data_IF_344091508744
#
_entry.id   IF_344091508744
#
_cell.length_a   1.000
_cell.length_b   1.000
_cell.length_c   1.000
_cell.angle_alpha   90.00
_cell.angle_beta   90.00
_cell.angle_gamma   90.00
#
_symmetry.space_group_name_H-M   'P 1'
#
loop_
_entity.id
_entity.type
_entity.pdbx_description
1 polymer ?
#
# COMPACT_ATOMS: atom_id res chain seq x y z
N UNK A 1 24.94 13.22 -10.73
CA UNK A 1 24.03 11.58 -10.49
C UNK A 1 23.47 11.40 -8.53
N UNK A 2 22.52 12.33 -8.34
CA UNK A 2 22.17 12.08 -7.17
C UNK A 2 21.33 10.78 -7.20
N UNK A 3 21.66 9.91 -6.05
CA UNK A 3 21.28 8.84 -5.78
C UNK A 3 20.44 8.84 -4.99
N UNK A 4 18.91 8.73 -5.10
CA UNK A 4 17.62 9.85 -4.63
C UNK A 4 18.06 8.02 -3.45
N UNK A 5 18.09 8.05 -2.19
CA UNK A 5 18.74 7.88 -1.19
C UNK A 5 17.14 7.46 -0.74
N UNK A 6 16.85 6.08 -0.89
CA UNK A 6 15.55 5.75 -0.74
C UNK A 6 15.26 5.35 0.75
N UNK A 7 14.91 6.28 1.15
CA UNK A 7 14.90 5.90 3.01
C UNK A 7 14.10 4.52 2.86
N UNK A 8 14.67 3.58 3.50
CA UNK A 8 14.40 2.53 3.62
C UNK A 8 13.12 2.78 4.86
N UNK A 9 11.47 1.89 4.21
CA UNK A 9 10.46 2.46 5.04
C UNK A 9 10.88 1.78 6.52
N UNK A 10 10.39 2.62 7.86
CA UNK A 10 10.54 2.87 8.85
C UNK A 10 10.47 0.68 9.53
N UNK A 11 9.70 -0.04 9.02
CA UNK A 11 9.31 -1.39 8.77
C UNK A 11 10.30 -2.42 8.33
N UNK A 12 11.53 -1.49 7.37
CA UNK A 12 12.48 -2.67 7.28
C UNK A 12 12.38 -3.39 5.80
N UNK A 13 11.00 -3.63 5.74
CA UNK A 13 10.29 -4.29 4.49
C UNK A 13 8.96 -3.72 4.00
N UNK A 14 8.81 -3.16 2.36
CA UNK A 14 7.77 -2.47 1.87
C UNK A 14 6.70 -3.02 2.01
N UNK A 15 6.40 -4.74 2.21
CA UNK A 15 5.51 -4.98 2.61
C UNK A 15 4.20 -5.19 3.89
N UNK A 16 5.21 -4.90 4.77
CA UNK A 16 5.32 -4.24 6.30
C UNK A 16 4.47 -2.65 6.39
N UNK A 17 5.49 -1.67 5.55
CA UNK A 17 5.28 -0.30 5.52
C UNK A 17 3.77 -0.05 4.63
N UNK A 18 3.34 -1.10 4.31
CA UNK A 18 2.20 -0.73 3.20
C UNK A 18 1.32 -1.43 3.73
N UNK A 19 1.29 -2.39 4.67
CA UNK A 19 0.41 -3.01 5.61
C UNK A 19 0.12 -1.36 6.65
N UNK A 20 1.43 -0.74 7.25
CA UNK A 20 1.37 -0.02 8.15
C UNK A 20 1.20 1.62 8.15
N UNK A 21 0.34 1.49 6.30
CA UNK A 21 -0.59 2.61 6.52
C UNK A 21 -1.68 2.92 6.80
N UNK A 22 -2.30 1.61 7.80
CA UNK A 22 -3.86 1.58 8.03
C UNK A 22 -3.35 2.21 9.79
N UNK A 23 -3.63 3.25 10.81
CA UNK A 23 -3.48 3.28 11.38
C UNK A 23 -4.55 2.48 12.65
N UNK A 24 -4.16 2.20 13.90
CA UNK A 24 -4.77 1.02 14.57
C UNK A 24 -5.27 -0.32 14.14
N UNK A 25 -4.60 -0.51 13.27
CA UNK A 25 -4.78 -1.73 12.06
C UNK A 25 -5.41 -2.62 12.89
N UNK A 26 -5.04 -3.55 14.56
CA UNK A 26 -5.28 -4.10 15.31
C UNK A 26 -6.48 -4.31 15.99
N UNK A 27 -7.02 -2.35 16.23
CA UNK A 27 -7.86 -2.17 16.92
C UNK A 27 -9.62 -2.92 16.59
N UNK A 28 -10.43 -2.64 17.82
CA UNK A 28 -11.41 -2.17 16.89
C UNK A 28 -12.14 -1.56 15.75
N UNK A 29 -11.26 -0.14 15.95
CA UNK A 29 -11.80 0.60 14.64
C UNK A 29 -10.78 1.21 14.48
N UNK A 30 -9.77 0.78 12.66
CA UNK A 30 -8.51 0.58 12.27
C UNK A 30 -9.00 2.17 11.48
N UNK A 31 -8.15 2.64 11.16
CA UNK A 31 -8.06 4.69 10.84
C UNK A 31 -7.22 4.12 9.11
N UNK A 32 -8.06 4.47 8.05
CA UNK A 32 -7.32 4.23 7.13
C UNK A 32 -7.25 5.90 6.65
N UNK A 33 -6.01 5.64 6.10
CA UNK A 33 -5.21 7.18 5.62
C UNK A 33 -5.24 7.02 4.87
N UNK A 34 -4.57 6.18 3.49
CA UNK A 34 -5.17 6.09 1.71
C UNK A 34 -6.70 6.20 1.70
N UNK A 35 -6.93 7.40 1.84
CA UNK A 35 -8.45 7.58 1.92
C UNK A 35 -8.84 8.51 -0.10
N UNK A 36 -7.45 8.96 -0.60
CA UNK A 36 -7.53 8.63 -1.83
C UNK A 36 -6.71 8.31 -2.60
N UNK A 37 -6.55 8.37 -4.17
CA UNK A 37 -5.55 7.74 -4.81
C UNK A 37 -3.96 8.69 -4.51
N UNK A 38 -4.83 9.78 -4.66
CA UNK A 38 -3.76 10.69 -4.15
C UNK A 38 -2.69 10.91 -2.96
N UNK A 39 -3.25 10.39 -1.74
CA UNK A 39 -2.70 9.55 -0.93
C UNK A 39 -2.14 8.73 -1.26
N UNK A 40 -2.02 8.10 -2.01
CA UNK A 40 -1.39 6.50 -2.50
C UNK A 40 -0.85 6.79 -3.54
N UNK A 41 -0.58 7.74 -3.91
CA UNK A 41 0.56 8.35 -5.00
C UNK A 41 1.59 9.02 -3.55
N UNK A 42 1.03 9.90 -3.12
CA UNK A 42 1.96 10.96 -1.91
C UNK A 42 2.55 9.60 -0.85
N UNK A 43 2.05 8.84 -0.47
CA UNK A 43 2.68 7.56 0.14
C UNK A 43 4.13 7.17 -0.38
N UNK A 44 3.82 6.78 -1.85
CA UNK A 44 4.71 6.11 -2.72
C UNK A 44 5.90 6.81 -2.70
N UNK A 45 5.67 7.89 -3.10
CA UNK A 45 6.37 9.55 -3.40
C UNK A 45 7.88 9.41 -1.97
N UNK A 46 6.87 9.29 -0.69
CA UNK A 46 7.60 9.46 0.43
C UNK A 46 8.44 8.30 1.14
N UNK A 47 8.24 7.29 0.45
CA UNK A 47 9.14 6.35 0.90
C UNK A 47 10.16 6.49 -0.13
N UNK A 48 9.79 6.72 -1.48
CA UNK A 48 10.70 6.89 -2.19
C UNK A 48 10.61 5.51 -3.60
N UNK A 49 9.44 5.23 -3.26
CA UNK A 49 8.81 3.71 -4.40
C UNK A 49 8.73 4.48 -6.01
N UNK A 50 7.67 5.92 -5.67
CA UNK A 50 7.83 6.52 -7.07
C UNK A 50 8.78 8.10 -7.14
N UNK A 51 9.43 8.37 -8.28
CA UNK A 51 10.08 9.41 -8.36
C UNK A 51 9.05 11.09 -8.56
N UNK A 52 9.73 12.06 -8.24
CA UNK A 52 8.82 13.44 -8.54
C UNK A 52 8.19 13.25 -9.93
N UNK A 53 8.65 12.78 -11.11
CA UNK A 53 8.61 12.54 -12.02
C UNK A 53 7.69 11.62 -12.45
N UNK A 54 6.99 10.47 -12.24
CA UNK A 54 6.37 9.41 -12.29
C UNK A 54 5.42 9.56 -11.14
N UNK A 55 5.38 10.22 -10.24
CA UNK A 55 3.94 10.65 -9.43
C UNK A 55 3.00 11.54 -10.20
N UNK A 56 4.02 12.83 -10.99
CA UNK A 56 3.09 13.80 -11.61
C UNK A 56 2.61 13.52 -12.76
N UNK A 57 3.17 12.20 -13.49
CA UNK A 57 2.02 11.44 -14.69
C UNK A 57 0.76 10.99 -14.32
N UNK A 58 1.01 9.89 -13.26
CA UNK A 58 0.49 9.56 -12.46
C UNK A 58 -0.86 10.32 -11.62
N UNK A 59 -0.72 11.42 -11.17
CA UNK A 59 -1.60 12.55 -10.75
C UNK A 59 -2.61 13.00 -11.87
N UNK A 60 -1.46 13.36 -13.57
CA UNK A 60 -2.40 13.97 -14.30
C UNK A 60 -3.21 12.66 -15.07
N UNK A 61 -2.85 11.51 -14.96
CA UNK A 61 -3.78 10.06 -15.18
C UNK A 61 -4.52 10.15 -14.15
N UNK A 62 -4.96 10.27 -13.00
CA UNK A 62 -5.77 10.53 -11.67
C UNK A 62 -6.76 11.34 -12.67
N UNK A 63 -6.08 12.83 -13.11
CA UNK A 63 -7.30 13.69 -13.39
C UNK A 63 -8.03 13.01 -14.49
N UNK A 64 -7.63 12.61 -15.48
CA UNK A 64 -8.25 12.11 -16.87
C UNK A 64 -9.01 11.19 -16.51
N UNK A 65 -8.68 10.24 -15.63
CA UNK A 65 -9.56 9.12 -15.54
C UNK A 65 -10.46 9.02 -14.24
N UNK A 66 -10.35 9.80 -13.51
CA UNK A 66 -11.07 9.38 -11.67
C UNK A 66 -11.83 7.74 -11.33
N UNK A 67 -12.40 7.68 -12.79
CA UNK A 67 -13.14 5.80 -12.37
C UNK A 67 -11.64 4.77 -11.98
N UNK A 68 -11.01 4.99 -13.02
CA UNK A 68 -9.58 4.35 -12.62
C UNK A 68 -8.87 4.43 -11.71
N UNK A 69 -8.44 5.66 -11.56
CA UNK A 69 -8.00 6.18 -10.03
C UNK A 69 -8.44 5.12 -8.79
N UNK A 70 -10.00 5.57 -8.89
CA UNK A 70 -10.66 5.00 -7.55
C UNK A 70 -10.52 3.50 -7.53
N UNK A 71 -10.66 2.68 -8.92
CA UNK A 71 -10.47 1.14 -9.04
C UNK A 71 -8.88 1.02 -8.39
N UNK A 72 -8.12 1.77 -8.67
CA UNK A 72 -6.59 1.11 -8.45
C UNK A 72 -6.53 1.45 -7.04
N UNK A 73 -7.21 2.62 -6.35
CA UNK A 73 -6.80 2.72 -4.85
C UNK A 73 -7.76 1.63 -3.99
N UNK A 74 -9.05 1.16 -4.80
CA UNK A 74 -9.73 0.06 -4.15
C UNK A 74 -8.53 -1.40 -3.91
N UNK A 75 -8.15 -1.92 -5.21
CA UNK A 75 -7.17 -2.99 -5.28
C UNK A 75 -6.10 -2.82 -4.44
N UNK A 76 -5.63 -1.45 -4.35
CA UNK A 76 -3.93 -1.47 -3.42
C UNK A 76 -4.94 -1.74 -2.06
N UNK A 77 -6.07 -1.39 -1.35
CA UNK A 77 -6.37 -1.74 -0.39
C UNK A 77 -6.47 -2.89 -0.02
N UNK A 78 -7.34 -3.69 -0.91
CA UNK A 78 -7.33 -4.85 -0.77
C UNK A 78 -6.04 -5.84 -0.55
N UNK A 79 -5.26 -5.51 -1.49
CA UNK A 79 -3.72 -5.87 -1.41
C UNK A 79 -3.46 -5.68 0.16
N UNK A 80 -3.10 -4.31 0.55
CA UNK A 80 -3.17 -4.30 1.86
C UNK A 80 -3.36 -4.88 3.03
N UNK A 81 -4.81 -4.97 2.90
CA UNK A 81 -5.46 -6.07 4.10
C UNK A 81 -5.14 -7.16 3.86
N UNK A 82 -5.06 -7.92 2.73
CA UNK A 82 -4.84 -9.62 2.55
C UNK A 82 -3.05 -9.27 3.14
N UNK A 83 -2.22 -8.78 2.95
CA UNK A 83 -0.92 -8.29 3.11
C UNK A 83 -1.00 -8.40 5.09
N UNK A 84 -1.68 -7.35 5.62
CA UNK A 84 -1.89 -6.93 6.99
C UNK A 84 -2.46 -8.90 7.78
N UNK A 85 -3.41 -9.31 6.84
CA UNK A 85 -3.51 -10.52 7.48
C UNK A 85 -3.20 -11.50 7.74
N UNK A 86 -1.78 -11.84 5.88
CA UNK A 86 -1.18 -12.65 6.08
C UNK A 86 -0.08 -12.71 7.56
N UNK A 87 0.93 -11.08 7.63
CA UNK A 87 1.46 -11.17 8.62
C UNK A 87 0.84 -11.16 9.99
N UNK A 88 -0.34 -11.08 10.39
CA UNK A 88 -0.69 -11.13 11.38
C UNK A 88 -1.39 -12.18 11.73
N UNK A 89 -1.65 -13.39 11.47
CA UNK A 89 -1.79 -14.64 11.30
C UNK A 89 -0.37 -15.65 11.63
N UNK A 90 0.85 -14.84 10.82
CA UNK A 90 1.99 -15.30 10.78
C UNK A 90 2.71 -15.47 12.23
N UNK A 91 2.53 -13.72 12.71
CA UNK A 91 2.90 -12.75 14.09
C UNK A 91 1.98 -13.95 15.56
N UNK A 92 1.17 -14.23 15.27
CA UNK A 92 0.20 -15.30 15.93
C UNK A 92 0.40 -17.02 15.91
N UNK A 93 2.13 -16.99 15.24
CA UNK A 93 1.76 -18.99 15.10
C UNK A 93 0.77 -19.30 14.59
N UNK A 94 -0.09 -18.77 13.81
CA UNK A 94 -1.36 -19.63 12.62
C UNK A 94 -0.89 -19.36 11.28
N UNK A 95 -1.57 -20.61 10.41
CA UNK A 95 -1.59 -20.96 9.30
C UNK A 95 -2.10 -19.47 8.15
N UNK A 96 -2.02 -18.85 8.01
CA UNK A 96 -2.39 -17.78 6.71
C UNK A 96 -3.59 -17.57 6.29
N UNK A 97 -4.75 -17.22 5.74
CA UNK A 97 -5.91 -18.00 5.23
C UNK A 97 -5.50 -17.89 3.74
N UNK A 98 -6.07 -19.31 3.00
CA UNK A 98 -5.35 -19.32 1.30
C UNK A 98 -6.21 -17.89 0.34
N UNK A 99 -7.38 -18.00 1.17
CA UNK A 99 -7.59 -16.41 0.16
C UNK A 99 -6.80 -15.53 0.40
N UNK A 100 -6.53 -14.94 1.30
CA UNK A 100 -5.51 -13.86 1.33
C UNK A 100 -4.01 -14.14 0.45
N UNK A 101 -3.33 -15.66 0.39
CA UNK A 101 -2.94 -15.97 0.03
C UNK A 101 -2.85 -15.67 -1.90
N UNK A 102 -3.60 -16.33 -2.29
CA UNK A 102 -4.50 -16.14 -3.44
C UNK A 102 -4.52 -14.59 -3.56
N UNK A 103 -5.12 -14.03 -3.04
CA UNK A 103 -5.16 -12.45 -3.34
C UNK A 103 -3.93 -11.81 -3.33
N UNK A 104 -2.88 -11.85 -2.42
CA UNK A 104 -1.65 -11.75 -3.02
C UNK A 104 -0.33 -12.34 -4.36
N UNK A 105 -1.26 -13.60 -4.29
CA UNK A 105 -0.57 -14.08 -5.82
C UNK A 105 -1.26 -13.43 -6.92
N UNK A 106 -2.52 -12.87 -7.14
CA UNK A 106 -3.24 -12.66 -8.38
C UNK A 106 -2.81 -11.60 -8.40
N UNK A 107 -1.85 -10.81 -7.77
CA UNK A 107 -1.61 -9.07 -7.89
C UNK A 107 0.18 -8.90 -7.90
N UNK A 108 1.04 -10.49 -8.39
CA UNK A 108 2.44 -10.64 -9.22
C UNK A 108 2.23 -10.46 -10.29
#
# INVERSE_FOLDING_TARGET
>A
MYVVDVHPPDSGNLALAFANTADWHASAQPVETLTSYEALLDWGERIGLLDATSAALLHESAQRDPAAARAALARAIELRESIYRIFAAIAHRRPPDTADLDLLNAAL
#
